data_IF_536417320833
#
_entry.id   IF_536417320833
#
_cell.length_a   1.000
_cell.length_b   1.000
_cell.length_c   1.000
_cell.angle_alpha   90.00
_cell.angle_beta   90.00
_cell.angle_gamma   90.00
#
_symmetry.space_group_name_H-M   'P 1'
#
loop_
_entity.id
_entity.type
_entity.pdbx_description
1 polymer ?
#
# COMPACT_ATOMS: atom_id res chain seq x y z
N UNK A 1 52.95 -39.13 -31.78
CA UNK A 1 52.19 -37.67 -31.35
C UNK A 1 50.53 -37.83 -30.48
N UNK A 2 50.72 -37.57 -29.55
CA UNK A 2 49.64 -37.60 -28.58
C UNK A 2 48.76 -36.74 -28.70
N UNK A 3 47.42 -36.33 -28.88
CA UNK A 3 46.24 -35.70 -29.40
C UNK A 3 45.64 -35.34 -27.98
N UNK A 4 45.96 -34.32 -27.04
CA UNK A 4 45.49 -34.36 -25.73
C UNK A 4 44.10 -33.35 -26.23
N UNK A 5 42.74 -33.96 -26.07
CA UNK A 5 41.71 -33.25 -26.20
C UNK A 5 41.28 -32.69 -24.64
N UNK A 6 40.95 -31.34 -24.42
CA UNK A 6 40.74 -30.06 -23.70
C UNK A 6 39.64 -30.37 -23.60
N UNK A 7 39.08 -30.78 -22.62
CA UNK A 7 37.31 -30.47 -22.05
C UNK A 7 37.34 -29.40 -21.70
N UNK A 8 36.70 -28.27 -22.09
CA UNK A 8 36.34 -27.02 -21.56
C UNK A 8 35.15 -27.12 -20.56
N UNK A 9 35.40 -26.97 -19.89
CA UNK A 9 33.82 -27.06 -18.97
C UNK A 9 33.29 -25.32 -18.48
N UNK A 10 32.03 -25.67 -19.40
CA UNK A 10 31.20 -24.40 -19.17
C UNK A 10 30.40 -24.09 -17.74
N UNK A 11 30.88 -23.13 -17.14
CA UNK A 11 30.24 -22.61 -16.12
C UNK A 11 29.01 -22.02 -16.31
N UNK A 12 27.65 -21.96 -15.87
CA UNK A 12 26.42 -21.13 -16.12
C UNK A 12 26.92 -20.03 -15.74
N UNK A 13 26.88 -18.69 -15.73
CA UNK A 13 26.95 -17.18 -15.69
C UNK A 13 25.37 -17.10 -14.92
N UNK A 14 25.21 -17.21 -13.31
CA UNK A 14 24.10 -16.80 -12.93
C UNK A 14 24.53 -15.21 -13.10
N UNK A 15 23.64 -14.63 -13.89
CA UNK A 15 23.50 -13.50 -14.21
C UNK A 15 22.73 -12.88 -12.87
N UNK A 16 23.30 -11.99 -12.55
CA UNK A 16 22.44 -11.02 -11.23
C UNK A 16 21.45 -10.26 -12.06
N UNK A 17 20.43 -10.63 -11.82
CA UNK A 17 18.76 -9.51 -12.16
C UNK A 17 18.95 -8.31 -10.74
N UNK A 18 19.89 -6.94 -12.06
CA UNK A 18 19.37 -5.88 -11.66
C UNK A 18 18.05 -5.21 -11.39
N UNK A 19 17.83 -4.72 -10.18
CA UNK A 19 16.38 -4.37 -9.83
C UNK A 19 15.92 -3.83 -11.34
N UNK A 20 14.86 -4.14 -11.23
CA UNK A 20 14.09 -3.75 -12.61
C UNK A 20 13.56 -2.41 -12.20
N UNK A 21 13.67 -1.38 -12.55
CA UNK A 21 12.98 0.23 -12.40
C UNK A 21 11.71 -0.18 -12.85
N UNK A 22 11.09 -0.12 -11.81
CA UNK A 22 9.51 -0.54 -12.08
C UNK A 22 9.02 1.12 -12.61
N UNK A 23 7.95 1.28 -13.76
CA UNK A 23 7.31 2.63 -14.20
C UNK A 23 6.48 2.84 -13.77
N UNK A 24 6.52 3.79 -13.07
CA UNK A 24 5.35 4.22 -12.28
C UNK A 24 4.47 4.63 -13.72
N UNK A 25 3.28 3.68 -13.50
CA UNK A 25 2.21 4.51 -14.60
C UNK A 25 1.67 5.98 -14.16
N UNK A 26 1.16 7.33 -14.56
CA UNK A 26 1.18 8.46 -13.95
C UNK A 26 -0.43 8.67 -12.76
N UNK A 27 -0.44 7.49 -11.73
CA UNK A 27 -1.04 8.00 -11.07
C UNK A 27 -0.46 9.08 -10.18
N UNK A 28 -1.84 10.19 -10.41
CA UNK A 28 -1.65 11.64 -9.68
C UNK A 28 -0.53 11.35 -8.73
N UNK A 29 0.33 11.77 -9.03
CA UNK A 29 1.39 12.45 -7.75
C UNK A 29 1.21 12.50 -6.57
N UNK A 30 1.04 11.55 -6.03
CA UNK A 30 0.96 10.83 -4.64
C UNK A 30 1.62 12.59 -3.75
N UNK A 31 1.38 13.40 -3.02
CA UNK A 31 1.95 14.60 -2.48
C UNK A 31 2.57 13.82 -0.93
N UNK A 32 3.62 13.14 -0.98
CA UNK A 32 4.22 12.32 -0.11
C UNK A 32 4.03 13.67 1.31
N UNK A 33 2.76 13.70 2.60
CA UNK A 33 2.93 14.51 3.62
C UNK A 33 4.19 13.91 4.23
N UNK A 34 4.81 15.28 4.62
CA UNK A 34 6.00 15.16 5.89
C UNK A 34 5.62 14.80 7.14
N UNK A 35 5.56 13.62 8.13
CA UNK A 35 4.92 13.03 9.29
C UNK A 35 3.42 12.73 8.83
N UNK A 36 3.17 11.92 10.02
CA UNK A 36 1.76 11.45 10.02
C UNK A 36 1.44 10.69 8.46
N UNK A 37 -0.20 10.80 9.43
CA UNK A 37 -0.58 9.95 8.13
C UNK A 37 -2.16 10.94 7.59
N UNK A 38 -1.90 11.11 6.26
CA UNK A 38 -3.00 11.58 5.26
C UNK A 38 -3.50 10.73 3.82
N UNK A 39 -4.97 10.76 4.47
CA UNK A 39 -5.81 10.18 3.12
C UNK A 39 -7.08 11.23 2.84
N UNK A 40 -6.61 10.97 1.11
CA UNK A 40 -7.70 12.15 0.53
C UNK A 40 -8.71 11.55 -0.65
N UNK A 41 -9.16 11.47 -0.54
CA UNK A 41 -11.54 11.26 -0.75
C UNK A 41 -11.54 12.22 -2.23
N UNK A 42 -10.43 11.16 -3.06
CA UNK A 42 -10.99 12.32 -4.49
C UNK A 42 -12.34 11.73 -5.04
N UNK A 43 -13.58 11.20 -4.66
CA UNK A 43 -14.24 11.14 -5.37
C UNK A 43 -15.39 12.15 -4.98
N UNK A 44 -16.68 12.02 -5.40
CA UNK A 44 -17.67 12.97 -6.06
C UNK A 44 -18.73 12.65 -4.93
N UNK A 45 -18.30 11.91 -3.97
CA UNK A 45 -19.04 11.45 -2.78
C UNK A 45 -18.59 11.25 -1.47
N UNK A 46 -19.43 11.46 -0.64
CA UNK A 46 -18.42 11.27 1.09
C UNK A 46 -18.44 9.64 1.37
N UNK A 47 -17.35 9.56 2.27
CA UNK A 47 -17.24 8.30 2.16
C UNK A 47 -17.15 8.72 4.08
N UNK A 48 -17.42 7.20 4.43
CA UNK A 48 -17.32 7.30 6.13
C UNK A 48 -15.69 6.12 6.59
N UNK A 49 -15.64 6.65 7.53
CA UNK A 49 -14.54 5.86 7.75
C UNK A 49 -14.00 5.09 9.34
N UNK A 50 -13.65 3.99 9.86
CA UNK A 50 -13.60 4.08 11.28
C UNK A 50 -11.96 3.48 11.01
N UNK A 51 -10.97 3.85 12.66
CA UNK A 51 -9.75 3.77 12.48
C UNK A 51 -9.78 2.89 14.00
N UNK A 52 -9.10 1.62 13.46
CA UNK A 52 -9.37 0.82 14.67
C UNK A 52 -7.34 0.71 14.95
N UNK A 53 -6.82 0.80 16.33
CA UNK A 53 -5.69 1.15 16.85
C UNK A 53 -5.76 0.38 17.63
N UNK A 54 -4.81 -0.95 18.17
CA UNK A 54 -4.84 -1.74 19.33
C UNK A 54 -4.15 -1.12 20.52
N UNK A 55 -3.73 0.30 20.32
CA UNK A 55 -2.89 1.02 21.13
C UNK A 55 -3.95 1.90 21.48
N UNK A 56 -4.94 2.63 20.54
CA UNK A 56 -5.45 4.04 21.21
C UNK A 56 -7.30 3.87 20.79
N UNK A 57 -8.01 4.93 21.06
CA UNK A 57 -9.43 4.84 20.88
C UNK A 57 -9.79 4.60 19.51
N UNK A 58 -11.09 3.89 19.45
CA UNK A 58 -11.51 3.68 18.25
C UNK A 58 -11.86 5.39 18.13
N UNK A 59 -11.83 5.66 16.51
CA UNK A 59 -13.08 6.54 16.07
C UNK A 59 -13.40 6.19 14.89
N UNK A 60 -14.43 7.29 14.29
CA UNK A 60 -15.38 6.99 13.28
C UNK A 60 -15.49 8.51 12.85
N UNK A 61 -16.06 8.69 11.65
CA UNK A 61 -16.46 9.86 11.16
C UNK A 61 -16.65 9.38 9.78
N UNK A 62 -16.95 10.91 8.82
CA UNK A 62 -17.25 10.69 7.23
C UNK A 62 -15.97 12.22 6.97
N UNK A 63 -15.91 11.35 5.53
CA UNK A 63 -14.87 12.27 4.84
C UNK A 63 -15.56 12.70 3.93
N UNK A 64 -15.82 14.06 3.67
CA UNK A 64 -16.25 14.47 2.85
C UNK A 64 -15.80 14.89 1.24
N UNK A 65 -16.56 14.82 0.13
CA UNK A 65 -16.36 14.88 -1.47
C UNK A 65 -14.64 15.51 -1.43
N UNK A 66 -13.88 15.33 -1.94
CA UNK A 66 -12.66 16.15 -2.08
C UNK A 66 -11.77 16.53 -1.19
N UNK A 67 -11.92 15.85 0.09
CA UNK A 67 -11.62 15.95 1.51
C UNK A 67 -10.40 15.28 1.37
N UNK A 68 -9.46 16.01 2.70
CA UNK A 68 -8.50 15.29 3.36
C UNK A 68 -8.35 14.96 4.63
N UNK A 69 -8.52 13.68 4.74
CA UNK A 69 -8.70 13.02 6.69
C UNK A 69 -7.35 13.10 6.86
N UNK A 70 -6.84 13.20 8.29
CA UNK A 70 -5.38 13.27 9.03
C UNK A 70 -5.22 12.55 10.31
N UNK A 71 -4.25 11.79 10.02
CA UNK A 71 -4.38 10.84 11.47
C UNK A 71 -2.76 10.65 11.67
N UNK A 72 -2.93 9.73 13.16
CA UNK A 72 -1.67 10.18 13.87
C UNK A 72 -0.75 8.72 13.36
N UNK A 73 0.82 8.58 12.99
CA UNK A 73 1.21 7.59 12.94
C UNK A 73 1.86 7.28 14.49
N UNK A 74 1.51 6.38 14.93
CA UNK A 74 2.10 6.33 16.28
C UNK A 74 2.76 4.66 16.27
N UNK A 75 4.19 4.07 16.97
CA UNK A 75 4.40 2.85 17.21
C UNK A 75 3.14 1.57 17.98
N UNK A 76 2.58 1.00 17.81
CA UNK A 76 2.38 0.21 18.64
C UNK A 76 2.59 -1.28 18.64
N UNK A 77 2.81 -1.77 20.01
CA UNK A 77 3.28 -3.30 20.15
C UNK A 77 2.21 -4.20 19.75
N UNK A 78 1.30 -3.94 20.00
CA UNK A 78 0.13 -5.00 19.80
C UNK A 78 -0.47 -4.60 18.19
N UNK A 79 0.24 -4.07 17.34
CA UNK A 79 -0.43 -3.99 16.00
C UNK A 79 -0.21 -2.57 15.29
N UNK A 80 -0.34 -3.02 14.30
CA UNK A 80 -0.79 -1.75 12.92
C UNK A 80 -2.57 -0.72 13.35
N UNK A 81 -2.83 0.03 12.74
CA UNK A 81 -3.36 0.96 12.65
C UNK A 81 -4.26 0.82 11.67
N UNK A 82 -5.77 0.03 11.40
CA UNK A 82 -6.34 -0.13 10.19
C UNK A 82 -7.16 1.14 9.85
N UNK A 83 -7.15 1.87 8.83
CA UNK A 83 -8.26 2.63 8.34
C UNK A 83 -9.04 1.98 7.26
N UNK A 84 -10.31 1.65 8.33
CA UNK A 84 -11.18 1.55 7.16
C UNK A 84 -12.37 2.58 6.65
N UNK A 85 -12.61 2.21 5.35
CA UNK A 85 -13.10 2.96 4.35
C UNK A 85 -14.11 2.46 3.68
N UNK A 86 -15.47 3.36 3.79
CA UNK A 86 -16.54 2.46 3.49
C UNK A 86 -17.28 3.74 2.69
N UNK A 87 -17.88 3.07 1.30
CA UNK A 87 -18.67 3.79 0.32
C UNK A 87 -20.27 4.41 0.85
N UNK A 88 -20.49 3.33 1.69
CA UNK A 88 -22.08 3.48 2.12
C UNK A 88 -21.77 2.83 3.77
N UNK A 89 -22.29 3.14 4.42
CA UNK A 89 -23.05 2.49 5.76
C UNK A 89 -20.92 1.82 6.85
N UNK A 90 -21.18 0.54 6.95
CA UNK A 90 -19.92 0.31 7.51
C UNK A 90 -19.52 -1.20 7.07
N UNK A 91 -20.18 -1.96 6.27
CA UNK A 91 -19.75 -3.13 5.47
C UNK A 91 -18.75 -2.67 4.24
N UNK A 92 -18.14 -3.99 3.84
CA UNK A 92 -17.38 -4.21 2.94
C UNK A 92 -16.43 -2.99 2.90
N UNK A 93 -15.51 -2.86 4.15
CA UNK A 93 -14.27 -1.80 4.11
C UNK A 93 -13.43 -1.87 2.83
N UNK A 94 -12.94 -0.77 2.16
CA UNK A 94 -11.54 -0.86 1.84
C UNK A 94 -10.70 -0.73 3.47
N UNK A 95 -9.75 -1.53 3.18
CA UNK A 95 -8.66 -1.10 4.73
C UNK A 95 -7.07 -1.26 4.49
N UNK A 96 -7.30 0.45 4.52
CA UNK A 96 -5.35 0.92 4.78
C UNK A 96 -4.78 0.57 5.81
N UNK A 97 -3.76 -0.24 6.03
CA UNK A 97 -3.13 -0.52 7.63
C UNK A 97 -1.72 0.14 7.42
N UNK A 98 -1.93 0.95 8.63
CA UNK A 98 0.12 1.16 8.83
C UNK A 98 0.21 1.16 10.24
N UNK A 99 1.63 1.94 10.27
CA UNK A 99 1.85 1.88 11.79
C UNK A 99 3.76 2.41 11.92
N UNK A 100 4.45 2.45 12.55
CA UNK A 100 5.80 2.24 12.99
C UNK A 100 6.35 1.25 13.70
N UNK A 101 7.28 0.83 13.41
CA UNK A 101 8.21 -0.54 13.78
C UNK A 101 9.34 -0.43 13.47
N UNK A 102 10.34 -0.36 14.60
CA UNK A 102 11.74 -0.13 14.91
C UNK A 102 12.22 1.49 13.71
N UNK A 103 11.74 2.06 14.01
CA UNK A 103 11.67 3.29 13.29
C UNK A 103 11.72 3.36 11.75
N UNK A 104 10.62 2.45 11.15
CA UNK A 104 10.03 2.58 10.19
C UNK A 104 9.33 2.52 9.88
N UNK A 105 7.89 3.28 8.47
CA UNK A 105 6.46 2.96 8.72
C UNK A 105 6.70 1.58 7.40
N UNK A 106 5.60 0.93 8.18
CA UNK A 106 4.86 0.34 7.00
C UNK A 106 3.62 0.42 6.88
N UNK A 107 3.42 0.01 5.93
CA UNK A 107 1.73 -0.14 5.23
C UNK A 107 1.34 -0.93 4.35
N UNK A 108 0.17 -1.09 4.16
CA UNK A 108 -0.73 -1.93 3.42
C UNK A 108 -1.89 -1.70 2.81
N UNK A 109 -2.16 -2.19 1.83
CA UNK A 109 -4.39 -2.32 1.66
C UNK A 109 -4.93 -3.34 1.34
N UNK A 110 -5.65 -3.68 1.70
CA UNK A 110 -6.56 -4.95 1.99
C UNK A 110 -8.20 -4.15 0.94
N UNK A 111 -8.65 -5.26 0.01
CA UNK A 111 -9.87 -5.10 -0.88
C UNK A 111 -10.55 -6.78 -0.66
N UNK A 112 -10.10 -7.05 0.32
CA UNK A 112 -10.64 -8.76 0.85
C UNK A 112 -12.05 -8.40 1.24
N UNK A 113 -12.49 -7.41 2.28
CA UNK A 113 -13.63 -7.46 2.75
C UNK A 113 -14.45 -6.61 1.84
N UNK A 114 -14.03 -5.63 0.93
CA UNK A 114 -15.19 -5.08 -0.11
C UNK A 114 -15.72 -5.42 -0.98
N UNK A 115 -14.31 -6.38 -1.44
CA UNK A 115 -14.84 -7.20 -2.99
C UNK A 115 -15.41 -8.84 -2.19
N UNK A 116 -15.03 -8.87 -1.50
CA UNK A 116 -16.05 -10.46 -0.34
C UNK A 116 -15.71 -11.36 -1.59
N UNK A 117 -14.30 -11.86 -1.94
CA UNK A 117 -14.20 -12.78 -2.65
C UNK A 117 -14.57 -13.04 -4.23
N UNK A 118 -15.04 -11.98 -4.65
CA UNK A 118 -15.24 -11.64 -5.80
C UNK A 118 -14.52 -10.53 -6.61
N UNK A 119 -14.81 -10.19 -7.79
CA UNK A 119 -13.81 -9.19 -8.27
C UNK A 119 -14.73 -8.05 -8.81
N UNK A 120 -15.61 -7.42 -8.17
CA UNK A 120 -16.34 -6.41 -7.79
C UNK A 120 -16.11 -5.62 -7.07
N UNK A 121 -15.01 -4.06 -7.49
CA UNK A 121 -14.58 -3.18 -6.72
C UNK A 121 -15.89 -1.96 -7.25
N UNK A 122 -16.97 -2.40 -7.41
CA UNK A 122 -17.90 -1.56 -7.55
C UNK A 122 -18.93 -0.90 -5.95
N UNK A 123 -18.74 -1.89 -4.87
CA UNK A 123 -18.53 -1.89 -3.37
C UNK A 123 -17.63 -0.98 -2.64
N UNK A 124 -16.54 -1.17 -2.88
CA UNK A 124 -14.92 -0.83 -1.98
C UNK A 124 -15.80 0.93 -2.57
N UNK A 125 -14.95 1.74 -1.64
CA UNK A 125 -15.16 3.16 -1.09
C UNK A 125 -14.46 4.00 -2.68
N UNK A 126 -13.75 3.47 -3.27
CA UNK A 126 -12.92 3.76 -4.75
C UNK A 126 -12.69 3.09 -5.74
N UNK A 127 -12.79 2.98 -7.08
CA UNK A 127 -12.27 2.36 -8.11
C UNK A 127 -10.78 2.09 -7.68
N UNK A 128 -10.36 3.35 -8.21
CA UNK A 128 -9.05 3.57 -8.14
C UNK A 128 -8.51 3.90 -6.95
N UNK A 129 -6.83 4.01 -6.61
CA UNK A 129 -6.29 4.54 -5.31
C UNK A 129 -4.90 4.61 -5.40
N UNK A 130 -4.34 4.96 -4.62
CA UNK A 130 -2.95 5.10 -4.19
C UNK A 130 -2.93 5.30 -2.81
N UNK A 131 -1.93 4.84 -2.58
CA UNK A 131 -0.48 4.96 -1.58
C UNK A 131 1.11 4.59 -1.46
N UNK A 132 1.56 5.49 -0.36
CA UNK A 132 2.75 5.81 -0.21
C UNK A 132 3.55 6.48 0.70
N UNK A 133 4.78 6.27 1.07
CA UNK A 133 5.25 7.49 1.60
C UNK A 133 6.48 8.18 0.84
N UNK A 134 7.10 8.86 1.71
CA UNK A 134 8.00 10.04 0.96
C UNK A 134 9.13 9.64 0.01
N UNK A 135 9.24 10.59 -0.56
CA UNK A 135 10.80 10.20 -1.28
C UNK A 135 10.74 8.72 -2.29
N UNK A 136 11.90 8.37 -2.08
CA UNK A 136 11.82 6.90 -2.75
C UNK A 136 11.28 5.91 -2.19
N UNK A 137 10.44 5.59 -0.97
CA UNK A 137 9.74 4.78 -0.88
C UNK A 137 8.83 3.97 -1.19
N UNK A 138 8.83 2.61 -1.45
CA UNK A 138 7.60 1.91 -2.83
C UNK A 138 6.26 2.63 -2.33
N UNK A 139 5.56 2.46 -4.02
CA UNK A 139 4.36 3.49 -4.19
C UNK A 139 3.44 2.69 -4.76
N UNK A 140 2.17 2.02 -4.17
CA UNK A 140 1.82 1.28 -4.92
C UNK A 140 -0.04 2.52 -5.42
N UNK A 141 -0.23 1.82 -6.89
CA UNK A 141 -1.72 2.60 -7.50
C UNK A 141 -2.16 1.83 -8.43
N UNK A 142 -3.53 1.97 -8.60
CA UNK A 142 -4.31 0.96 -9.66
C UNK A 142 -5.14 2.15 -9.81
N UNK A 143 -6.05 2.23 -11.32
CA UNK A 143 -7.23 2.91 -12.10
C UNK A 143 -8.35 2.12 -11.36
N UNK A 144 -8.39 0.61 -11.16
CA UNK A 144 -9.50 -0.03 -10.55
C UNK A 144 -9.42 -1.03 -10.81
N UNK A 145 -10.31 -1.93 -10.92
CA UNK A 145 -11.00 -3.09 -10.70
C UNK A 145 -9.68 -3.86 -11.29
N UNK A 146 -9.73 -5.62 -11.18
CA UNK A 146 -8.54 -6.76 -11.06
C UNK A 146 -7.25 -6.34 -11.17
N UNK A 147 -7.04 -5.13 -11.47
CA UNK A 147 -5.85 -4.95 -11.59
C UNK A 147 -5.09 -4.61 -10.06
N UNK A 148 -5.84 -4.17 -9.69
CA UNK A 148 -5.80 -3.62 -8.16
C UNK A 148 -5.42 -4.95 -7.50
N UNK A 149 -5.78 -5.84 -7.64
CA UNK A 149 -5.12 -7.30 -6.91
C UNK A 149 -3.58 -7.38 -7.60
N UNK A 150 -2.83 -6.90 -7.89
CA UNK A 150 -1.22 -6.57 -8.46
C UNK A 150 -0.52 -6.47 -7.66
N UNK A 151 -1.54 -5.02 -6.52
CA UNK A 151 -0.81 -3.95 -5.42
C UNK A 151 -1.46 -3.97 -4.54
N UNK A 152 -2.34 -4.73 -4.23
CA UNK A 152 -3.25 -5.12 -2.64
C UNK A 152 -3.66 -6.09 -2.47
N UNK A 153 -4.39 -6.28 -1.52
CA UNK A 153 -4.62 -7.90 -1.14
C UNK A 153 -5.95 -8.05 -1.61
N UNK A 154 -5.93 -8.87 -2.66
CA UNK A 154 -8.22 -9.26 -2.74
C UNK A 154 -8.42 -10.70 -2.19
N UNK A 155 -7.20 -11.42 -1.74
CA UNK A 155 -7.51 -12.33 -0.92
C UNK A 155 -6.69 -12.67 0.27
N UNK A 156 -6.93 -12.94 1.25
CA UNK A 156 -5.58 -13.45 2.71
C UNK A 156 -4.39 -14.00 2.01
N UNK A 157 -4.30 -14.82 1.46
CA UNK A 157 -3.07 -15.56 0.99
C UNK A 157 -2.27 -14.67 -0.13
N UNK A 158 -3.18 -13.52 -0.54
CA UNK A 158 -2.39 -12.47 -1.79
C UNK A 158 -1.78 -13.37 -3.06
N UNK A 159 -2.78 -14.33 -3.54
CA UNK A 159 -2.67 -15.56 -4.61
C UNK A 159 -2.03 -14.23 -5.85
N UNK A 160 -3.25 -13.47 -5.96
CA UNK A 160 -3.11 -12.79 -7.29
C UNK A 160 -1.69 -11.44 -7.41
N UNK A 161 -1.02 -11.45 -6.50
CA UNK A 161 -0.38 -10.21 -6.20
C UNK A 161 1.11 -10.19 -6.76
N UNK A 162 1.62 -9.91 -7.67
CA UNK A 162 2.85 -9.84 -8.43
C UNK A 162 3.91 -9.85 -6.95
N UNK A 163 3.88 -8.95 -6.09
CA UNK A 163 4.89 -8.64 -4.82
C UNK A 163 3.82 -8.80 -4.04
N UNK A 164 4.10 -9.06 -2.82
CA UNK A 164 3.09 -9.13 -1.45
C UNK A 164 2.51 -7.36 -1.56
N UNK A 165 1.82 -6.94 -1.02
CA UNK A 165 1.63 -5.25 -1.22
C UNK A 165 1.84 -5.09 0.41
N UNK A 166 2.68 -4.92 0.82
CA UNK A 166 3.35 -4.78 2.18
C UNK A 166 4.62 -3.56 1.86
N UNK A 167 4.85 -2.84 2.58
CA UNK A 167 5.95 -1.82 1.94
C UNK A 167 6.33 -1.60 3.30
N UNK A 168 7.87 -1.36 3.55
CA UNK A 168 8.69 -0.96 4.60
C UNK A 168 9.22 0.38 4.61
N UNK A 169 9.06 1.65 5.34
CA UNK A 169 10.28 2.70 4.63
C UNK A 169 11.08 2.88 5.88
N UNK A 170 11.64 3.87 5.54
CA UNK A 170 12.81 4.08 7.04
C UNK A 170 14.35 4.54 6.95
N UNK A 171 15.02 3.96 7.83
CA UNK A 171 16.33 4.39 7.74
C UNK A 171 17.33 3.69 6.43
N UNK A 172 16.72 2.25 6.05
CA UNK A 172 17.10 1.83 4.97
C UNK A 172 17.02 2.81 3.63
N UNK A 173 16.22 3.48 3.77
CA UNK A 173 16.01 4.78 2.35
C UNK A 173 16.84 6.16 2.43
N UNK A 174 17.11 6.38 3.69
CA UNK A 174 17.76 7.22 4.38
C UNK A 174 16.96 8.25 5.27
N UNK A 175 15.98 7.97 5.50
CA UNK A 175 15.10 8.66 6.40
C UNK A 175 14.87 8.47 7.62
N UNK A 176 14.69 9.54 8.70
CA UNK A 176 14.31 9.68 9.78
C UNK A 176 13.04 9.34 10.35
N UNK A 177 12.78 8.94 11.59
CA UNK A 177 11.32 8.96 11.98
C UNK A 177 10.60 9.91 11.68
N UNK A 178 11.24 11.69 12.23
CA UNK A 178 10.28 12.47 11.94
C UNK A 178 10.32 12.98 10.19
N UNK A 179 10.42 12.52 9.48
CA UNK A 179 10.54 12.44 7.80
C UNK A 179 9.22 11.69 7.46
N UNK A 180 9.07 10.47 8.21
CA UNK A 180 8.25 9.22 7.69
C UNK A 180 6.71 9.75 7.92
N UNK A 181 6.05 9.69 6.77
CA UNK A 181 4.27 9.67 7.27
C UNK A 181 3.65 8.65 6.16
N UNK A 182 2.61 8.49 5.80
CA UNK A 182 2.25 7.48 4.90
C UNK A 182 0.99 8.47 4.46
N UNK A 183 0.44 8.69 2.54
CA UNK A 183 0.20 9.22 2.02
C UNK A 183 -0.91 8.27 1.40
N UNK A 184 -2.42 8.17 1.72
CA UNK A 184 -3.18 7.33 0.90
C UNK A 184 -4.53 8.35 0.03
N UNK A 185 -5.07 7.39 -1.13
CA UNK A 185 -6.05 8.13 -1.53
C UNK A 185 -6.78 7.60 -2.30
N UNK A 186 -8.23 7.54 -2.58
CA UNK A 186 -9.25 6.86 -3.61
C UNK A 186 -9.81 7.92 -4.74
N UNK A 187 -10.31 6.80 -5.93
CA UNK A 187 -10.96 7.71 -6.89
C UNK A 187 -10.04 8.45 -7.89
N UNK A 188 -8.56 8.31 -7.45
CA UNK A 188 -7.95 8.74 -9.06
C UNK A 188 -7.74 8.16 -10.64
#
# INVERSE_FOLDING_TARGET
MVQQSIIALLLPIIAFAAPQGYSSNPATTLVTGNTGVTFKNNCGYDVTYSVLNPCSSENSGTISAGSTWSGDLSDCSSGNTALKIYKDGSDKPMQFEYGLVNGNVWYDLSFVDCISGSDDFNQCAGAGWSMGSIGSCPTFACSGGSECCQQGYCDPYATAAALQPNAGCGAMQGYSLGELGVTMGICN
#
